data_IF_173471592079
#
_entry.id   IF_173471592079
#
_cell.length_a   1.000
_cell.length_b   1.000
_cell.length_c   1.000
_cell.angle_alpha   90.00
_cell.angle_beta   90.00
_cell.angle_gamma   90.00
#
_symmetry.space_group_name_H-M   'P 1'
#
loop_
_entity.id
_entity.type
_entity.pdbx_description
1 polymer ?
#
# COMPACT_ATOMS: atom_id res chain seq x y z
N UNK A 1 -4.15 3.05 -31.83
CA UNK A 1 -3.65 3.11 -30.10
C UNK A 1 -2.91 2.56 -29.93
N UNK A 2 -1.28 3.14 -29.22
CA UNK A 2 -0.70 2.12 -28.90
C UNK A 2 -0.94 1.63 -27.19
N UNK A 3 -1.39 0.28 -26.95
CA UNK A 3 -1.44 -0.11 -25.75
C UNK A 3 0.10 -0.22 -24.94
N UNK A 4 0.69 0.83 -24.41
CA UNK A 4 1.83 0.83 -24.12
C UNK A 4 1.62 -0.28 -23.21
N UNK A 5 2.50 -1.25 -23.04
CA UNK A 5 2.59 -2.57 -22.35
C UNK A 5 3.47 -1.92 -21.24
N UNK A 6 2.38 -1.80 -20.45
CA UNK A 6 3.26 -1.22 -19.05
C UNK A 6 3.66 -2.07 -18.22
N UNK A 7 4.27 -2.80 -18.18
CA UNK A 7 4.89 -4.07 -17.08
C UNK A 7 4.56 -3.87 -15.17
N UNK A 8 4.47 -4.71 -15.00
CA UNK A 8 4.49 -4.70 -13.37
C UNK A 8 5.86 -3.65 -13.14
N UNK A 9 7.13 -3.70 -13.55
CA UNK A 9 8.41 -3.64 -13.20
C UNK A 9 8.21 -1.73 -13.48
N UNK A 10 7.67 -1.64 -14.66
CA UNK A 10 7.55 -0.23 -14.58
C UNK A 10 6.06 0.69 -13.58
N UNK A 11 5.66 0.39 -12.68
CA UNK A 11 4.81 0.76 -11.86
C UNK A 11 5.25 1.12 -10.91
N UNK A 12 5.13 2.58 -10.33
CA UNK A 12 6.00 3.30 -9.15
C UNK A 12 5.57 2.50 -8.17
N UNK A 13 6.88 2.45 -7.20
CA UNK A 13 6.65 2.37 -5.65
C UNK A 13 6.19 3.56 -4.82
N UNK A 14 5.23 3.35 -4.00
CA UNK A 14 4.57 3.91 -3.32
C UNK A 14 4.42 4.11 -1.49
N UNK A 15 4.74 4.77 -0.65
CA UNK A 15 5.00 4.88 0.79
C UNK A 15 3.26 4.80 1.25
N UNK A 16 2.61 3.61 1.28
CA UNK A 16 1.25 4.01 2.08
C UNK A 16 1.34 3.91 3.57
N UNK A 17 0.40 5.02 4.02
CA UNK A 17 0.43 5.92 4.71
C UNK A 17 -1.06 5.58 5.85
N UNK A 18 -1.37 5.35 6.71
CA UNK A 18 -2.67 5.74 7.47
C UNK A 18 -3.22 7.38 7.47
N UNK A 19 -4.25 7.58 6.95
CA UNK A 19 -5.13 8.63 6.49
C UNK A 19 -5.98 8.87 7.90
N UNK A 20 -5.75 8.58 9.02
CA UNK A 20 -6.54 9.02 10.34
C UNK A 20 -5.10 9.10 11.34
N UNK A 21 -4.00 7.83 11.54
CA UNK A 21 -2.84 8.73 12.23
C UNK A 21 -1.46 9.01 11.68
N UNK A 22 -1.15 8.73 10.01
CA UNK A 22 -0.31 9.28 9.54
C UNK A 22 0.72 8.35 9.97
N UNK A 23 0.52 7.39 10.31
CA UNK A 23 2.00 6.27 10.22
C UNK A 23 1.82 5.62 9.12
N UNK A 24 3.35 5.72 8.69
CA UNK A 24 3.40 4.53 7.28
C UNK A 24 3.18 3.17 7.78
N UNK A 25 2.67 2.69 6.74
CA UNK A 25 2.37 1.48 6.54
C UNK A 25 2.90 0.56 5.90
N UNK A 26 3.46 1.09 5.16
CA UNK A 26 4.29 0.61 4.06
C UNK A 26 5.28 0.92 3.08
N UNK A 27 6.17 0.58 3.11
CA UNK A 27 7.27 1.41 1.96
C UNK A 27 7.16 1.02 0.94
N UNK A 28 6.41 0.08 0.45
CA UNK A 28 6.59 -1.05 -0.87
C UNK A 28 4.85 -1.04 -1.10
N UNK A 29 4.25 -0.10 -1.27
CA UNK A 29 3.05 0.01 -1.67
C UNK A 29 3.09 0.18 -3.31
N UNK A 30 1.58 -0.21 -3.83
CA UNK A 30 1.02 0.30 -5.00
C UNK A 30 -0.12 0.23 -5.14
N UNK A 31 -0.61 1.30 -6.39
CA UNK A 31 -1.97 1.54 -6.19
C UNK A 31 -2.36 0.15 -7.64
N UNK A 32 -3.24 -0.65 -7.02
CA UNK A 32 -3.91 -1.43 -7.36
C UNK A 32 -5.66 -1.06 -7.93
N UNK A 33 -6.17 -1.58 -8.74
CA UNK A 33 -7.97 -1.74 -9.46
C UNK A 33 -8.47 -2.68 -9.50
N UNK A 34 -9.58 -3.27 -8.71
CA UNK A 34 -10.48 -3.79 -9.28
C UNK A 34 -10.84 -4.11 -10.74
N UNK A 35 -10.83 -5.44 -11.25
CA UNK A 35 -11.25 -5.40 -12.52
C UNK A 35 -12.25 -5.65 -12.65
N UNK A 36 -12.89 -6.13 -11.69
CA UNK A 36 -14.90 -6.04 -11.74
C UNK A 36 -15.00 -4.55 -11.25
N UNK A 37 -14.50 -4.05 -10.77
CA UNK A 37 -15.16 -2.60 -10.33
C UNK A 37 -14.07 -1.54 -10.25
N UNK A 38 -13.48 -0.55 -11.03
CA UNK A 38 -13.11 0.36 -11.41
C UNK A 38 -12.46 1.94 -10.78
N UNK A 39 -14.08 2.05 -10.12
CA UNK A 39 -14.39 3.26 -9.08
C UNK A 39 -14.25 2.68 -7.68
N UNK A 40 -13.30 1.70 -7.33
CA UNK A 40 -12.95 1.22 -5.94
C UNK A 40 -11.35 1.35 -6.05
N UNK A 41 -10.42 2.58 -5.97
CA UNK A 41 -9.32 2.66 -5.52
C UNK A 41 -8.65 2.09 -4.66
N UNK A 42 -7.92 1.10 -4.35
CA UNK A 42 -7.15 0.41 -3.86
C UNK A 42 -5.72 0.66 -3.92
N UNK A 43 -4.63 0.02 -2.56
CA UNK A 43 -3.89 -0.04 -2.49
C UNK A 43 -2.72 -1.49 -2.10
N UNK A 44 -1.88 -1.66 -2.37
CA UNK A 44 -1.41 -3.43 -2.11
C UNK A 44 0.22 -2.92 -1.84
N UNK A 45 0.48 -3.92 -1.64
CA UNK A 45 2.63 -3.93 -0.73
C UNK A 45 2.10 -5.48 -0.91
N UNK A 46 3.76 -5.63 -0.97
CA UNK A 46 3.85 -7.44 -1.30
C UNK A 46 4.60 -8.16 -0.07
N UNK A 47 5.07 -7.01 1.19
CA UNK A 47 5.55 -7.38 2.08
C UNK A 47 4.49 -7.01 3.19
N UNK A 48 4.21 -8.05 4.05
CA UNK A 48 3.79 -7.99 5.63
C UNK A 48 4.38 -6.27 6.38
N UNK A 49 3.38 -5.29 6.43
CA UNK A 49 4.03 -4.19 6.99
C UNK A 49 3.76 -4.25 8.69
N UNK A 50 5.32 -4.66 8.82
CA UNK A 50 5.73 -4.90 9.86
C UNK A 50 5.35 -3.75 10.98
N UNK A 51 5.25 -4.23 12.43
CA UNK A 51 4.45 -3.32 13.66
C UNK A 51 4.02 -2.10 13.46
N UNK A 52 2.98 -1.81 12.31
CA UNK A 52 2.06 -0.80 12.27
C UNK A 52 0.37 -1.44 12.06
N UNK A 53 0.78 -2.46 11.07
CA UNK A 53 -0.66 -3.29 10.82
C UNK A 53 -0.30 -4.71 11.36
N UNK A 54 -1.42 -5.31 12.29
CA UNK A 54 -1.71 -6.67 12.27
C UNK A 54 -3.37 -7.48 11.88
N UNK A 55 -3.05 -8.61 12.14
CA UNK A 55 -4.16 -9.19 11.94
C UNK A 55 -5.15 -9.41 12.88
N UNK A 56 -6.35 -9.28 12.67
CA UNK A 56 -7.35 -8.75 13.79
C UNK A 56 -8.56 -9.96 13.89
N UNK A 57 -8.96 -10.08 15.02
CA UNK A 57 -9.86 -10.72 15.05
C UNK A 57 -9.81 -12.71 14.15
N UNK A 58 -11.08 -13.08 14.09
CA UNK A 58 -10.54 -14.93 13.56
C UNK A 58 -10.50 -14.74 12.05
N UNK A 59 -9.77 -16.10 11.70
CA UNK A 59 -9.96 -16.30 10.23
C UNK A 59 -11.98 -16.97 9.74
N UNK A 60 -11.79 -16.29 8.20
CA UNK A 60 -12.77 -17.03 7.64
C UNK A 60 -13.03 -16.87 6.16
N UNK A 61 -13.85 -17.41 5.74
CA UNK A 61 -14.06 -18.03 4.34
C UNK A 61 -15.37 -17.33 3.61
N UNK A 62 -15.12 -16.72 2.70
CA UNK A 62 -16.53 -16.26 1.17
C UNK A 62 -16.67 -17.51 0.45
N UNK A 63 -18.29 -17.20 0.46
CA UNK A 63 -18.37 -18.24 -0.73
C UNK A 63 -18.30 -17.91 -1.93
N UNK A 64 -17.13 -16.73 -2.25
CA UNK A 64 -16.51 -16.83 -3.67
C UNK A 64 -15.41 -17.44 -4.25
N UNK A 65 -14.47 -17.33 -3.19
CA UNK A 65 -13.36 -17.78 -2.98
C UNK A 65 -13.06 -19.02 -1.62
N UNK A 66 -11.83 -19.91 -1.75
CA UNK A 66 -11.56 -21.22 -0.87
C UNK A 66 -10.46 -20.15 -0.41
N UNK A 67 -10.09 -19.26 -0.08
CA UNK A 67 -9.08 -18.21 0.21
C UNK A 67 -9.51 -18.15 1.77
N UNK A 68 -8.15 -18.25 2.37
CA UNK A 68 -8.79 -18.39 4.24
C UNK A 68 -8.19 -16.78 4.38
N UNK A 69 -9.21 -15.91 4.67
CA UNK A 69 -8.97 -14.58 4.82
C UNK A 69 -8.96 -14.00 6.63
N UNK A 70 -8.18 -12.92 6.77
CA UNK A 70 -8.26 -12.79 8.25
C UNK A 70 -8.10 -11.21 7.74
N UNK A 71 -9.07 -10.67 8.66
CA UNK A 71 -8.68 -8.62 9.14
C UNK A 71 -7.54 -8.11 9.43
N UNK A 72 -7.85 -6.92 8.86
CA UNK A 72 -5.69 -6.21 9.43
C UNK A 72 -6.60 -4.80 9.89
N UNK A 73 -5.66 -4.54 10.83
CA UNK A 73 -6.07 -3.20 11.16
C UNK A 73 -4.48 -2.35 11.56
N UNK A 74 -4.47 -1.47 11.43
CA UNK A 74 -3.38 -0.19 12.04
C UNK A 74 -3.86 -0.11 13.42
N UNK A 75 -2.50 -0.56 13.80
CA UNK A 75 -2.12 -0.66 15.37
C UNK A 75 -2.36 0.24 16.26
N UNK A 76 -2.31 1.60 15.23
CA UNK A 76 -2.49 2.91 16.67
C UNK A 76 -3.68 3.36 16.39
N UNK A 77 -4.37 3.24 15.21
CA UNK A 77 -5.76 3.54 15.31
C UNK A 77 -7.32 2.94 15.14
N UNK A 78 -6.87 0.95 14.85
CA UNK A 78 -7.71 -0.08 14.25
C UNK A 78 -8.69 0.72 13.32
N UNK A 79 -8.27 1.52 12.54
CA UNK A 79 -8.77 2.02 11.14
C UNK A 79 -8.82 1.35 9.72
N UNK A 80 -8.40 0.66 9.56
CA UNK A 80 -8.14 -0.43 8.40
C UNK A 80 -9.60 -1.24 8.28
N UNK A 81 -10.51 -1.03 8.56
CA UNK A 81 -11.79 -2.10 9.38
C UNK A 81 -12.52 -1.98 7.75
N UNK A 82 -11.98 -2.79 6.75
CA UNK A 82 -13.05 -2.56 5.49
C UNK A 82 -13.16 -4.12 5.03
N UNK A 83 -14.00 -4.35 4.57
CA UNK A 83 -15.01 -6.12 4.24
C UNK A 83 -13.53 -6.07 3.50
N UNK A 84 -13.26 -5.82 2.64
CA UNK A 84 -12.67 -6.34 1.45
C UNK A 84 -11.17 -7.08 2.00
N UNK A 85 -10.59 -6.71 3.11
CA UNK A 85 -8.91 -7.05 3.30
C UNK A 85 -8.44 -8.53 3.70
N UNK A 86 -9.79 -9.39 3.20
CA UNK A 86 -9.35 -10.39 3.20
C UNK A 86 -8.33 -11.17 2.68
N UNK A 87 -7.56 -10.25 1.18
CA UNK A 87 -6.80 -10.67 0.32
C UNK A 87 -5.83 -9.79 1.16
N UNK A 88 -4.52 -10.90 1.49
CA UNK A 88 -3.45 -10.38 2.14
C UNK A 88 -2.92 -9.01 1.74
N UNK A 89 -2.88 -8.29 2.14
CA UNK A 89 -2.50 -6.40 2.19
C UNK A 89 -2.96 -5.85 1.16
N UNK A 90 -3.92 -5.99 1.06
CA UNK A 90 -5.27 -4.39 -0.13
C UNK A 90 -5.39 -4.02 1.28
N UNK A 91 -5.84 -2.21 0.60
CA UNK A 91 -5.54 -1.44 1.56
C UNK A 91 -7.10 -0.47 0.73
N UNK A 92 -8.57 -0.21 1.59
CA UNK A 92 -9.14 0.78 1.00
C UNK A 92 -8.24 2.27 0.79
N UNK A 93 -8.75 2.29 -0.41
CA UNK A 93 -7.96 4.51 -0.48
C UNK A 93 -8.76 5.64 0.38
N UNK A 94 -10.13 5.15 0.80
CA UNK A 94 -10.68 5.58 1.95
C UNK A 94 -9.43 5.68 3.62
N UNK A 95 -9.08 4.65 3.53
CA UNK A 95 -8.42 4.00 4.88
C UNK A 95 -6.95 4.86 5.11
N UNK A 96 -6.08 4.70 3.50
CA UNK A 96 -4.66 4.50 3.58
C UNK A 96 -4.69 5.38 2.40
N UNK A 97 -3.47 6.55 2.23
CA UNK A 97 -3.12 7.14 1.08
C UNK A 97 -2.02 6.74 0.52
N UNK A 98 -1.72 7.16 -0.58
CA UNK A 98 -0.24 6.91 -1.00
C UNK A 98 0.65 7.78 -1.70
N UNK A 99 1.95 8.12 -1.30
CA UNK A 99 2.98 9.13 -2.09
C UNK A 99 3.70 8.59 -2.77
N UNK A 100 4.24 8.69 -3.96
CA UNK A 100 5.01 7.77 -4.75
C UNK A 100 7.15 8.01 -4.34
N UNK A 101 7.36 6.83 -4.29
CA UNK A 101 8.78 6.96 -3.76
C UNK A 101 9.60 7.91 -5.08
N UNK A 102 10.76 8.62 -4.66
CA UNK A 102 11.47 8.76 -5.75
C UNK A 102 12.92 7.79 -5.59
N UNK A 103 13.84 7.40 -6.93
CA UNK A 103 14.73 6.89 -6.49
C UNK A 103 15.66 8.11 -6.07
N UNK A 104 17.10 6.92 -5.77
CA UNK A 104 18.24 7.65 -5.31
C UNK A 104 18.70 9.22 -6.13
N UNK A 105 18.26 9.31 -6.99
CA UNK A 105 18.73 10.31 -7.38
C UNK A 105 17.77 11.86 -7.63
N UNK A 106 16.58 11.39 -6.70
CA UNK A 106 15.61 12.27 -6.26
C UNK A 106 14.47 13.32 -7.36
N UNK A 107 15.00 12.44 -8.51
CA UNK A 107 14.98 13.35 -9.60
C UNK A 107 13.30 12.53 -10.47
N UNK A 108 13.71 10.97 -10.51
CA UNK A 108 12.21 9.79 -11.30
C UNK A 108 11.80 9.45 -9.82
N UNK A 109 11.00 8.96 -10.27
CA UNK A 109 9.80 7.87 -9.37
C UNK A 109 10.66 6.81 -9.03
N UNK A 110 10.62 5.82 -8.01
CA UNK A 110 11.02 4.75 -7.58
C UNK A 110 10.37 3.74 -8.31
N UNK A 111 10.77 2.74 -9.48
CA UNK A 111 10.04 2.05 -10.15
C UNK A 111 9.93 0.44 -9.48
N UNK A 112 9.20 -0.30 -9.45
CA UNK A 112 9.28 -2.14 -9.22
C UNK A 112 10.14 -2.56 -9.46
N UNK A 113 10.46 -2.38 -10.57
CA UNK A 113 11.87 -3.24 -11.24
C UNK A 113 12.70 -2.64 -10.69
N UNK A 114 12.71 -1.70 -10.06
CA UNK A 114 14.40 -1.80 -9.21
C UNK A 114 14.29 -1.28 -8.20
N UNK A 115 13.40 -1.69 -7.52
CA UNK A 115 12.93 -2.05 -6.40
C UNK A 115 13.55 -3.44 -5.34
N UNK A 116 14.70 -2.56 -4.61
CA UNK A 116 15.49 -4.47 -3.62
C UNK A 116 14.58 -5.09 -3.02
N UNK A 117 14.79 -6.18 -2.74
CA UNK A 117 14.17 -7.16 -2.48
C UNK A 117 13.93 -7.11 -0.60
N UNK A 118 14.86 -6.35 -0.20
CA UNK A 118 14.74 -6.57 1.54
C UNK A 118 14.59 -5.13 1.62
N UNK A 119 14.35 -4.20 1.32
CA UNK A 119 13.69 -2.51 1.58
C UNK A 119 12.91 -2.81 2.99
N UNK A 120 13.56 -2.15 4.26
CA UNK A 120 12.41 -1.52 5.30
C UNK A 120 12.07 -0.25 5.68
N UNK A 121 11.11 -0.01 5.87
CA UNK A 121 10.81 1.46 6.06
C UNK A 121 11.79 1.72 6.53
N UNK A 122 12.94 3.38 6.36
CA UNK A 122 13.47 4.01 7.05
C UNK A 122 12.92 4.51 7.78
N UNK A 123 13.49 5.69 8.71
CA UNK A 123 13.02 6.86 9.15
C UNK A 123 13.19 7.59 8.12
N UNK A 124 14.13 8.10 7.13
CA UNK A 124 14.40 8.85 5.92
C UNK A 124 12.96 8.94 5.19
N UNK A 125 12.47 7.75 4.74
CA UNK A 125 11.05 7.52 4.07
C UNK A 125 9.75 8.27 5.24
N UNK A 126 10.34 8.30 6.30
CA UNK A 126 9.03 8.80 6.93
C UNK A 126 9.50 10.23 7.06
N UNK A 127 10.86 11.12 6.63
CA UNK A 127 11.16 12.46 6.57
C UNK A 127 10.73 12.95 5.07
N UNK A 128 11.03 12.04 4.33
CA UNK A 128 10.67 12.70 2.84
C UNK A 128 8.80 13.05 3.10
N UNK A 129 7.99 12.20 3.35
CA UNK A 129 6.65 12.88 3.75
C UNK A 129 6.11 13.91 4.75
N UNK A 130 7.47 14.85 5.28
CA UNK A 130 7.44 15.90 6.17
C UNK A 130 7.69 16.70 5.11
N UNK A 131 8.74 16.87 4.32
CA UNK A 131 9.14 17.94 3.25
C UNK A 131 8.05 17.99 2.18
N UNK A 132 7.60 16.84 1.73
CA UNK A 132 6.61 17.38 0.72
C UNK A 132 5.20 17.86 1.12
N UNK A 133 4.49 18.21 2.72
CA UNK A 133 4.11 18.68 3.23
C UNK A 133 4.14 20.10 3.01
N UNK A 134 5.55 20.90 2.68
CA UNK A 134 5.25 22.10 2.59
C UNK A 134 5.21 22.70 0.94
N UNK A 135 4.46 21.49 0.12
CA UNK A 135 4.35 22.33 -1.32
C UNK A 135 2.53 21.84 -1.82
N UNK A 136 1.97 22.64 -0.77
CA UNK A 136 0.32 22.79 -1.45
C UNK A 136 -0.09 24.32 -0.86
#
# INVERSE_FOLDING_TARGET
MSANNCTFKDRCVSILCCKFCKQVLSCRGMKAVLLADTDIDLYSTDIPPTDTVDFIGRCYFTGICKCKLKDIACLKCSCLLSCNNGHFWMFHSQAVYGINRLDSTGVNFLLWGNLPETEECTDEDVLEMSAEEYIR
#
